data_IF_866156210481
#
_entry.id   IF_866156210481
#
_cell.length_a   1.000
_cell.length_b   1.000
_cell.length_c   1.000
_cell.angle_alpha   90.00
_cell.angle_beta   90.00
_cell.angle_gamma   90.00
#
_symmetry.space_group_name_H-M   'P 1'
#
loop_
_entity.id
_entity.type
_entity.pdbx_description
1 polymer ?
#
# COMPACT_ATOMS: atom_id res chain seq x y z
N UNK A 1 -12.65 13.01 17.12
CA UNK A 1 -11.94 11.06 17.43
C UNK A 1 -11.95 10.08 16.44
N UNK A 2 -13.40 10.13 15.92
CA UNK A 2 -13.89 9.51 14.79
C UNK A 2 -12.92 10.07 13.42
N UNK A 3 -13.27 10.66 13.57
CA UNK A 3 -12.85 11.36 12.13
C UNK A 3 -11.54 11.04 11.45
N UNK A 4 -10.35 11.41 12.80
CA UNK A 4 -9.20 10.90 12.77
C UNK A 4 -8.92 9.89 12.25
N UNK A 5 -9.46 8.52 12.82
CA UNK A 5 -9.37 7.49 12.08
C UNK A 5 -9.75 7.31 10.59
N UNK A 6 -10.38 8.20 10.03
CA UNK A 6 -10.64 8.46 8.64
C UNK A 6 -9.99 9.05 7.50
N UNK A 7 -9.53 10.11 8.32
CA UNK A 7 -8.29 10.76 7.94
C UNK A 7 -6.77 9.82 7.80
N UNK A 8 -6.38 8.95 8.76
CA UNK A 8 -5.62 8.11 8.81
C UNK A 8 -5.51 7.20 7.42
N UNK A 9 -6.24 6.50 7.77
CA UNK A 9 -7.18 5.40 6.10
C UNK A 9 -7.39 5.96 4.74
N UNK A 10 -7.39 7.48 5.17
CA UNK A 10 -7.42 8.21 3.46
C UNK A 10 -5.75 8.73 3.47
N UNK A 11 -4.97 8.74 3.98
CA UNK A 11 -3.56 9.18 4.30
C UNK A 11 -3.03 8.15 3.74
N UNK A 12 -2.87 6.61 4.65
CA UNK A 12 -2.57 5.76 4.26
C UNK A 12 -2.59 5.11 2.94
N UNK A 13 -3.81 5.46 2.12
CA UNK A 13 -4.31 4.60 0.97
C UNK A 13 -3.86 5.75 -0.28
N UNK A 14 -3.55 6.82 0.43
CA UNK A 14 -3.23 7.93 -0.69
C UNK A 14 -2.19 7.44 -1.44
N UNK A 15 -1.13 7.09 -1.31
CA UNK A 15 0.38 6.75 -2.18
C UNK A 15 -0.09 5.85 -2.98
N UNK A 16 -0.58 4.53 -2.60
CA UNK A 16 -1.27 3.58 -3.38
C UNK A 16 -1.87 3.69 -4.60
N UNK A 17 -2.93 4.56 -4.25
CA UNK A 17 -3.94 4.88 -5.68
C UNK A 17 -3.20 5.74 -6.13
N UNK A 18 -2.31 6.82 -6.33
CA UNK A 18 -0.96 7.45 -6.82
C UNK A 18 -0.45 6.37 -7.83
N UNK A 19 -0.18 5.83 -7.36
CA UNK A 19 1.32 4.62 -8.03
C UNK A 19 0.27 3.77 -8.69
N UNK A 20 -0.89 2.97 -8.08
CA UNK A 20 -1.51 1.96 -8.98
C UNK A 20 -1.76 2.77 -10.36
N UNK A 21 -2.85 4.15 -9.99
CA UNK A 21 -2.69 4.99 -11.31
C UNK A 21 -1.63 4.86 -12.26
N UNK A 22 -0.36 5.60 -11.62
CA UNK A 22 0.82 6.04 -12.39
C UNK A 22 1.23 4.90 -13.36
N UNK A 23 1.31 3.47 -12.65
CA UNK A 23 1.54 2.11 -12.85
C UNK A 23 0.33 1.81 -14.17
N UNK A 24 -0.88 2.24 -14.30
CA UNK A 24 -1.60 2.44 -15.37
C UNK A 24 -1.07 2.95 -16.77
N UNK A 25 -1.18 4.37 -16.48
CA UNK A 25 -0.37 5.32 -17.47
C UNK A 25 0.96 5.35 -17.91
N UNK A 26 1.72 4.69 -17.15
CA UNK A 26 2.94 4.26 -17.71
C UNK A 26 3.46 2.83 -17.26
N UNK A 27 2.69 1.84 -17.70
CA UNK A 27 2.60 0.76 -17.88
C UNK A 27 4.28 0.15 -18.36
N UNK A 28 4.23 0.95 -19.66
CA UNK A 28 5.93 0.12 -20.27
C UNK A 28 6.54 0.37 -19.11
N UNK A 29 7.02 1.63 -18.74
CA UNK A 29 8.17 1.99 -17.70
C UNK A 29 7.77 1.01 -16.16
N UNK A 30 6.87 0.57 -16.08
CA UNK A 30 6.58 -0.09 -14.60
C UNK A 30 7.18 -1.33 -15.50
N UNK A 31 6.83 -2.10 -16.27
CA UNK A 31 7.41 -3.71 -16.96
C UNK A 31 9.09 -3.14 -17.14
N UNK A 32 9.70 -2.24 -17.62
CA UNK A 32 10.89 -2.25 -17.42
C UNK A 32 11.36 -2.09 -16.07
N UNK A 33 11.14 -1.57 -15.18
CA UNK A 33 11.72 -0.92 -13.62
C UNK A 33 11.04 -2.27 -13.10
N UNK A 34 10.63 -3.19 -13.00
CA UNK A 34 9.80 -4.70 -12.51
C UNK A 34 11.17 -5.69 -13.16
N UNK A 35 11.42 -5.39 -14.52
CA UNK A 35 12.36 -6.22 -15.39
C UNK A 35 13.90 -6.23 -14.80
N UNK A 36 14.31 -5.00 -14.25
CA UNK A 36 15.56 -4.47 -14.06
C UNK A 36 15.85 -4.96 -12.34
N UNK A 37 14.60 -5.58 -11.88
CA UNK A 37 15.03 -6.43 -10.84
C UNK A 37 14.92 -7.71 -10.74
N UNK A 38 14.47 -7.81 -11.55
CA UNK A 38 13.88 -9.77 -11.68
C UNK A 38 12.62 -9.88 -11.39
N UNK A 39 11.91 -9.35 -11.56
CA UNK A 39 10.48 -9.68 -11.28
C UNK A 39 9.47 -9.61 -12.21
N UNK A 40 8.82 -10.67 -12.37
CA UNK A 40 8.51 -11.11 -13.51
C UNK A 40 7.05 -10.02 -14.29
N UNK A 41 6.97 -9.79 -15.42
CA UNK A 41 6.16 -9.08 -16.11
C UNK A 41 4.64 -9.58 -15.83
N UNK A 42 4.29 -10.75 -15.25
CA UNK A 42 3.02 -11.25 -14.84
C UNK A 42 2.40 -10.59 -13.65
N UNK A 43 3.40 -9.89 -12.98
CA UNK A 43 2.94 -9.68 -11.27
C UNK A 43 2.60 -8.37 -11.70
N UNK A 44 2.50 -7.71 -12.74
CA UNK A 44 2.39 -5.94 -12.59
C UNK A 44 0.82 -5.47 -12.82
N UNK A 45 -0.30 -6.69 -13.37
CA UNK A 45 -1.58 -6.53 -13.30
C UNK A 45 -2.17 -6.97 -12.24
N UNK A 46 -1.77 -7.97 -11.28
CA UNK A 46 -2.19 -7.62 -10.12
C UNK A 46 -1.77 -6.89 -9.13
N UNK A 47 -0.26 -6.33 -8.81
CA UNK A 47 -0.29 -5.21 -8.11
C UNK A 47 -0.60 -4.13 -8.40
N UNK A 48 -1.10 -3.72 -9.71
CA UNK A 48 -1.98 -2.64 -9.92
C UNK A 48 -3.77 -2.54 -9.41
N UNK A 49 -4.19 -4.13 -9.41
CA UNK A 49 -5.04 -4.55 -8.56
C UNK A 49 -4.85 -4.37 -7.03
N UNK A 50 -4.25 -4.50 -6.56
CA UNK A 50 -3.75 -4.50 -5.19
C UNK A 50 -3.65 -2.98 -4.64
N UNK A 51 -3.00 -2.48 -5.63
CA UNK A 51 -2.55 -1.22 -5.38
C UNK A 51 -3.87 0.02 -5.44
N UNK A 52 -4.43 -0.52 -6.10
CA UNK A 52 -5.77 0.89 -6.47
C UNK A 52 -7.07 -0.42 -5.55
N UNK A 53 -7.74 -1.44 -5.97
CA UNK A 53 -8.98 -1.85 -5.53
C UNK A 53 -8.42 -1.85 -3.10
N UNK A 54 -7.45 -2.43 -2.66
CA UNK A 54 -6.98 -2.81 -1.31
C UNK A 54 -7.27 -0.81 -0.91
N UNK A 55 -6.40 -0.02 -1.48
CA UNK A 55 -6.55 1.21 -0.94
C UNK A 55 -8.23 1.92 -0.73
N UNK A 56 -9.06 1.57 -1.60
CA UNK A 56 -10.46 1.71 -1.84
C UNK A 56 -11.16 1.11 -0.78
N UNK A 57 -11.10 0.45 -0.58
CA UNK A 57 -11.81 -0.80 0.34
C UNK A 57 -11.35 -0.48 1.94
N UNK A 58 -9.89 0.36 2.57
CA UNK A 58 -9.71 0.90 3.37
C UNK A 58 -10.72 2.13 3.38
N UNK A 59 -10.22 3.21 2.41
CA UNK A 59 -10.96 4.54 2.63
C UNK A 59 -12.34 4.35 3.15
N UNK A 60 -13.35 3.39 2.19
CA UNK A 60 -14.39 3.11 3.01
C UNK A 60 -14.68 2.24 4.16
N UNK A 61 -13.28 1.51 4.50
CA UNK A 61 -13.45 0.89 5.54
C UNK A 61 -14.24 -0.70 5.88
N UNK A 62 -13.97 -1.42 4.44
CA UNK A 62 -14.27 -2.41 4.34
C UNK A 62 -13.44 -3.59 4.08
N UNK A 63 -13.48 -4.98 4.63
CA UNK A 63 -12.44 -6.02 5.40
C UNK A 63 -10.98 -5.41 5.69
N UNK A 64 -11.22 -4.11 6.81
CA UNK A 64 -10.44 -3.56 6.88
C UNK A 64 -9.11 -3.81 7.35
N UNK A 65 -9.50 -4.69 8.32
CA UNK A 65 -8.11 -5.60 9.03
C UNK A 65 -6.91 -6.52 8.24
N UNK A 66 -8.06 -7.09 7.54
CA UNK A 66 -7.11 -7.66 5.94
C UNK A 66 -6.46 -7.02 5.03
N UNK A 67 -7.05 -5.80 4.68
CA UNK A 67 -6.76 -4.90 3.34
C UNK A 67 -5.34 -4.22 4.07
N UNK A 68 -5.48 -4.19 5.64
CA UNK A 68 -4.15 -3.53 6.32
C UNK A 68 -3.36 -4.54 6.04
N UNK A 69 -3.64 -5.97 6.66
CA UNK A 69 -2.05 -6.77 6.79
C UNK A 69 -1.98 -7.28 5.35
N UNK A 70 -3.00 -7.07 4.13
CA UNK A 70 -1.93 -7.70 2.94
C UNK A 70 -0.94 -6.44 2.43
N UNK A 71 -1.65 -5.18 2.85
CA UNK A 71 -0.72 -4.00 2.33
C UNK A 71 0.26 -3.93 3.10
N UNK A 72 0.45 -4.10 4.76
CA UNK A 72 1.56 -4.19 4.87
C UNK A 72 3.02 -5.29 4.55
N UNK A 73 2.03 -6.24 4.39
CA UNK A 73 3.28 -7.57 3.57
C UNK A 73 3.64 -6.71 2.01
N UNK A 74 2.32 -6.20 1.42
CA UNK A 74 3.30 -5.49 0.11
C UNK A 74 4.09 -4.89 0.50
N UNK A 75 4.04 -3.50 1.09
CA UNK A 75 4.56 -2.57 1.17
C UNK A 75 6.03 -3.13 1.50
N UNK A 76 6.29 -3.91 2.65
CA UNK A 76 7.61 -4.31 3.07
C UNK A 76 8.16 -5.55 1.73
N UNK A 77 7.85 -6.17 1.24
CA UNK A 77 7.87 -6.88 0.18
C UNK A 77 8.92 -5.54 -1.00
N UNK A 78 8.09 -5.12 -0.94
CA UNK A 78 8.40 -4.25 -2.31
C UNK A 78 9.87 -3.24 -1.77
N UNK A 79 9.57 -3.15 -0.42
CA UNK A 79 11.11 -2.47 0.20
C UNK A 79 12.38 -3.59 0.17
N UNK A 80 11.77 -4.40 0.28
CA UNK A 80 13.03 -5.75 0.51
C UNK A 80 13.61 -5.95 -1.15
N UNK A 81 12.58 -5.38 -2.09
CA UNK A 81 12.56 -5.98 -3.83
C UNK A 81 13.69 -4.65 -4.30
N UNK A 82 13.09 -3.43 -4.39
CA UNK A 82 13.15 -2.30 -4.42
C UNK A 82 14.39 -1.05 -3.97
N UNK A 83 14.41 -1.57 -3.04
CA UNK A 83 14.78 -0.48 -2.18
C UNK A 83 15.78 -0.65 -1.28
N UNK A 84 16.99 -1.70 -1.54
CA UNK A 84 17.77 -2.05 -0.61
C UNK A 84 19.53 -1.82 -0.83
N UNK A 85 19.76 -0.36 -1.96
CA UNK A 85 21.12 -0.01 -2.26
C UNK A 85 21.52 0.86 -1.16
N UNK A 86 21.57 0.75 -0.14
CA UNK A 86 21.70 1.62 0.86
C UNK A 86 23.06 2.72 0.46
N UNK A 87 23.93 2.65 -0.48
CA UNK A 87 24.59 3.72 -0.71
C UNK A 87 24.07 4.70 -1.04
N UNK A 88 22.40 4.71 -1.83
CA UNK A 88 21.90 5.51 -2.46
C UNK A 88 21.24 6.33 -1.18
N UNK A 89 21.18 8.00 -0.89
CA UNK A 89 20.42 7.82 0.13
C UNK A 89 18.62 7.89 -0.49
N UNK A 90 18.48 8.13 -1.27
CA UNK A 90 17.02 8.19 -1.79
C UNK A 90 16.44 6.58 -1.45
N UNK A 91 17.12 5.72 -2.28
CA UNK A 91 16.71 3.96 -1.62
C UNK A 91 17.14 4.22 -0.36
N UNK A 92 17.33 4.11 0.64
CA UNK A 92 17.45 4.02 2.31
C UNK A 92 16.42 5.28 2.78
N UNK A 93 16.21 5.93 1.90
CA UNK A 93 14.96 6.57 2.44
C UNK A 93 13.65 5.99 2.90
N UNK A 94 13.77 6.15 1.04
CA UNK A 94 11.80 4.63 0.59
C UNK A 94 12.25 3.27 1.13
N UNK A 95 13.39 2.91 1.37
CA UNK A 95 13.08 1.71 2.58
C UNK A 95 12.48 1.89 4.05
N UNK A 96 13.34 2.97 4.58
CA UNK A 96 12.98 3.26 6.04
C UNK A 96 10.65 3.66 5.79
N UNK A 97 10.84 4.63 4.58
CA UNK A 97 9.39 5.40 4.86
C UNK A 97 8.14 3.93 4.55
N UNK A 98 8.69 2.90 3.38
CA UNK A 98 7.80 1.34 3.54
C UNK A 98 7.95 1.19 5.21
N UNK A 99 8.87 1.17 5.47
CA UNK A 99 8.80 0.46 6.97
C UNK A 99 7.84 1.20 7.59
N UNK A 100 7.24 2.46 7.58
CA UNK A 100 7.02 3.30 8.63
C UNK A 100 5.33 3.41 7.88
N UNK A 101 5.36 3.16 7.14
CA UNK A 101 3.81 3.23 6.50
C UNK A 101 3.18 1.51 6.71
N UNK A 102 3.79 0.27 6.85
CA UNK A 102 3.86 -0.67 7.18
C UNK A 102 3.55 -0.77 8.43
N UNK A 103 3.94 -0.60 9.12
CA UNK A 103 3.33 0.14 10.88
C UNK A 103 2.38 0.51 11.01
N UNK A 104 2.22 1.71 10.01
CA UNK A 104 0.92 2.25 10.13
C UNK A 104 -0.27 1.13 9.65
N UNK A 105 -0.09 0.03 8.88
CA UNK A 105 -1.16 -0.51 8.34
C UNK A 105 -0.97 -1.49 9.37
N UNK A 106 -0.02 -1.71 9.92
CA UNK A 106 -0.20 -3.09 11.30
C UNK A 106 -1.22 -2.65 12.61
N UNK A 107 -0.69 -1.34 12.44
CA UNK A 107 -1.87 -0.83 13.91
C UNK A 107 -3.08 -0.42 13.06
N UNK A 108 -3.37 -0.63 11.94
CA UNK A 108 -4.94 -0.43 11.64
C UNK A 108 -5.06 -1.78 11.13
N UNK A 109 -4.29 -3.05 11.25
CA UNK A 109 -4.81 -4.27 11.31
C UNK A 109 -5.41 -4.55 12.53
N UNK A 110 -4.91 -4.59 13.97
CA UNK A 110 -5.41 -4.63 15.30
C UNK A 110 -6.15 -4.12 15.72
N UNK A 111 -5.88 -2.71 15.36
CA UNK A 111 -7.58 -1.81 15.76
C UNK A 111 -8.47 -2.17 14.95
N UNK A 112 -8.55 -2.13 13.67
CA UNK A 112 -9.64 -2.37 12.83
C UNK A 112 -10.09 -0.71 12.12
N UNK A 113 -10.93 -0.38 11.48
CA UNK A 113 -11.49 0.22 10.53
C UNK A 113 -12.11 1.32 11.36
N UNK A 114 -11.89 1.48 12.99
CA UNK A 114 -12.94 2.17 13.24
C UNK A 114 -14.65 2.91 13.86
N UNK A 115 -15.35 3.94 14.00
CA UNK A 115 -16.41 3.96 13.87
C UNK A 115 -17.40 4.54 12.76
N UNK A 116 -16.39 5.26 11.85
CA UNK A 116 -16.70 5.79 10.45
C UNK A 116 -16.34 4.98 9.51
N UNK A 117 -16.80 3.09 9.20
CA UNK A 117 -16.59 2.62 8.48
C UNK A 117 -17.33 1.43 7.80
N UNK A 118 -17.42 0.98 7.00
CA UNK A 118 -18.54 -0.12 6.22
C UNK A 118 -18.93 -1.07 7.21
N UNK A 119 -17.31 -1.95 7.81
CA UNK A 119 -17.06 -2.49 8.95
C UNK A 119 -18.06 -2.53 9.93
N UNK A 120 -17.82 -1.00 10.24
CA UNK A 120 -19.01 -0.65 11.93
C UNK A 120 -19.92 -0.93 11.46
N UNK A 121 -20.53 -0.43 10.13
CA UNK A 121 -21.91 -0.73 9.61
C UNK A 121 -22.46 -1.98 9.87
N UNK A 122 -21.40 -3.15 9.15
CA UNK A 122 -21.60 -4.57 9.11
C UNK A 122 -21.61 -5.69 10.05
N UNK A 123 -21.39 -4.78 11.41
CA UNK A 123 -20.96 -5.55 12.48
C UNK A 123 -22.00 -5.50 13.57
#
# INVERSE_FOLDING_TARGET
>A
MHIIEVLGRIFLSTIFLLEGINKIFNYEGTIEFMESFNVPEFLAIPTIILEILFPLLLIIGYQTKICALVLAIFTLTTALIFHTDFTNQMQLISFLKNFAIAGGFLILFINGSGKYSLDHKLS
#
